data_IF_792903646095
#
_entry.id   IF_792903646095
#
_cell.length_a   1.000
_cell.length_b   1.000
_cell.length_c   1.000
_cell.angle_alpha   90.00
_cell.angle_beta   90.00
_cell.angle_gamma   90.00
#
_symmetry.space_group_name_H-M   'P 1'
#
loop_
_entity.id
_entity.type
_entity.pdbx_description
1 polymer ?
#
# COMPACT_ATOMS: atom_id res chain seq x y z
N UNK A 1 76.52 -6.21 -34.40
CA UNK A 1 77.21 -5.65 -33.57
C UNK A 1 77.35 -3.81 -33.54
N UNK A 2 76.74 -3.29 -32.73
CA UNK A 2 75.92 -2.77 -31.36
C UNK A 2 74.72 -2.05 -31.79
N UNK A 3 73.74 -2.15 -31.36
CA UNK A 3 73.25 -2.01 -29.65
C UNK A 3 73.40 -0.22 -29.27
N UNK A 4 72.55 0.47 -29.59
CA UNK A 4 71.82 1.10 -28.31
C UNK A 4 71.16 2.49 -28.61
N UNK A 5 69.59 2.11 -28.97
CA UNK A 5 68.78 3.00 -27.48
C UNK A 5 68.86 4.04 -26.80
N UNK A 6 68.39 5.50 -27.46
CA UNK A 6 67.57 5.83 -26.07
C UNK A 6 66.79 7.30 -26.26
N UNK A 7 65.40 6.85 -26.01
CA UNK A 7 64.68 8.19 -25.60
C UNK A 7 64.44 9.69 -27.02
N UNK A 8 62.62 9.11 -27.26
CA UNK A 8 61.90 11.08 -27.05
C UNK A 8 60.62 10.13 -27.10
N UNK A 9 60.75 10.00 -25.47
CA UNK A 9 59.03 10.24 -24.92
C UNK A 9 59.08 11.83 -24.49
N UNK A 10 58.17 12.54 -24.26
CA UNK A 10 58.28 13.97 -23.70
C UNK A 10 58.13 14.96 -25.13
N UNK A 11 56.32 14.45 -25.18
CA UNK A 11 55.52 16.18 -25.43
C UNK A 11 54.39 15.43 -26.50
N UNK A 12 53.79 14.27 -25.80
CA UNK A 12 52.04 14.00 -25.60
C UNK A 12 51.80 15.40 -25.22
N UNK A 13 51.09 16.58 -25.47
CA UNK A 13 50.31 17.94 -24.64
C UNK A 13 49.56 16.86 -24.58
N UNK A 14 49.73 15.85 -23.17
CA UNK A 14 48.34 15.60 -22.20
C UNK A 14 47.28 16.85 -22.03
N UNK A 15 46.48 17.42 -23.36
CA UNK A 15 45.12 18.15 -22.82
C UNK A 15 44.40 17.16 -21.92
N UNK A 16 44.40 17.37 -20.24
CA UNK A 16 43.83 16.93 -19.75
C UNK A 16 42.84 17.42 -20.08
N UNK A 17 42.21 16.69 -20.98
CA UNK A 17 40.38 16.66 -21.10
C UNK A 17 40.05 16.16 -19.22
N UNK A 18 39.98 17.08 -18.83
CA UNK A 18 39.46 16.43 -17.31
C UNK A 18 37.46 16.74 -17.53
N UNK A 19 37.37 15.31 -17.30
CA UNK A 19 35.86 14.70 -17.16
C UNK A 19 35.62 15.54 -16.07
N UNK A 20 35.43 16.72 -16.29
CA UNK A 20 35.02 17.16 -14.77
C UNK A 20 33.65 16.77 -14.57
N UNK A 21 33.77 15.80 -13.39
CA UNK A 21 32.52 15.16 -12.77
C UNK A 21 31.54 16.09 -12.98
N UNK A 22 30.35 15.69 -13.47
CA UNK A 22 28.97 16.85 -13.25
C UNK A 22 29.00 17.51 -12.12
N UNK A 23 29.06 18.52 -12.22
CA UNK A 23 28.70 19.68 -10.92
C UNK A 23 27.44 19.62 -10.32
N UNK A 24 27.79 19.35 -9.03
CA UNK A 24 26.36 18.89 -8.20
C UNK A 24 25.59 20.29 -8.14
N UNK A 25 24.65 20.57 -8.47
CA UNK A 25 23.69 21.26 -8.02
C UNK A 25 23.72 21.54 -6.52
N UNK A 26 23.80 23.02 -6.10
CA UNK A 26 24.43 23.65 -4.86
C UNK A 26 22.86 23.80 -4.10
N UNK A 27 22.12 24.38 -4.89
CA UNK A 27 20.66 24.59 -4.48
C UNK A 27 19.49 24.56 -5.09
N UNK A 28 18.18 24.44 -4.89
CA UNK A 28 17.27 24.51 -5.75
C UNK A 28 17.07 25.61 -7.27
N UNK A 29 17.68 27.05 -6.66
CA UNK A 29 17.52 27.80 -7.36
C UNK A 29 18.19 27.39 -8.84
N UNK A 30 19.20 26.78 -8.48
CA UNK A 30 21.13 26.34 -9.42
C UNK A 30 19.75 25.40 -10.22
N UNK A 31 19.27 24.49 -9.50
CA UNK A 31 18.59 23.43 -10.43
C UNK A 31 17.18 23.62 -11.23
N UNK A 32 16.83 24.20 -10.66
CA UNK A 32 15.31 24.98 -11.33
C UNK A 32 15.90 25.48 -13.11
N UNK A 33 16.60 26.62 -12.44
CA UNK A 33 16.88 27.20 -13.88
C UNK A 33 17.82 26.45 -14.93
N UNK A 34 18.20 25.24 -14.25
CA UNK A 34 18.81 24.39 -15.56
C UNK A 34 17.98 23.64 -16.02
N UNK A 35 17.07 23.27 -15.13
CA UNK A 35 15.18 22.38 -15.71
C UNK A 35 14.57 23.49 -16.76
N UNK A 36 14.74 24.64 -16.59
CA UNK A 36 13.95 25.31 -17.08
C UNK A 36 14.64 26.10 -18.42
N UNK A 37 16.08 25.92 -18.36
CA UNK A 37 16.90 25.62 -19.50
C UNK A 37 17.18 24.48 -21.04
N UNK A 38 16.66 23.28 -19.85
CA UNK A 38 16.59 22.13 -20.54
C UNK A 38 14.89 21.79 -21.18
N UNK A 39 14.42 22.14 -20.56
CA UNK A 39 12.95 21.99 -21.03
C UNK A 39 12.49 23.07 -22.37
N UNK A 40 13.04 24.35 -22.60
CA UNK A 40 13.39 25.32 -23.47
C UNK A 40 14.15 24.33 -24.56
N UNK A 41 15.35 23.60 -24.33
CA UNK A 41 16.46 22.98 -25.73
C UNK A 41 17.21 21.55 -24.18
N UNK A 42 16.36 20.83 -24.85
CA UNK A 42 16.83 19.21 -24.22
C UNK A 42 18.15 18.89 -25.17
N UNK A 43 18.71 19.50 -26.09
CA UNK A 43 20.11 18.89 -26.66
C UNK A 43 21.23 18.35 -26.30
N UNK A 44 22.09 17.83 -26.34
CA UNK A 44 23.18 17.35 -25.98
C UNK A 44 24.05 18.64 -25.82
N UNK A 45 23.61 19.57 -27.10
CA UNK A 45 24.98 20.58 -27.61
C UNK A 45 24.60 21.73 -26.66
N UNK A 46 24.09 21.73 -25.96
CA UNK A 46 23.87 23.06 -24.50
C UNK A 46 24.75 23.54 -23.32
N UNK A 47 25.05 24.72 -23.18
CA UNK A 47 25.35 25.33 -21.87
C UNK A 47 25.16 23.97 -20.89
N UNK A 48 23.54 23.96 -20.62
CA UNK A 48 23.37 22.75 -19.50
C UNK A 48 24.23 21.95 -19.40
N UNK A 49 23.90 21.18 -20.36
CA UNK A 49 24.08 19.71 -20.86
C UNK A 49 25.48 19.84 -20.92
N UNK A 50 26.45 20.40 -21.36
CA UNK A 50 27.70 20.24 -21.40
C UNK A 50 28.30 20.46 -19.73
N UNK A 51 27.84 21.63 -18.73
CA UNK A 51 27.87 21.76 -17.32
C UNK A 51 27.31 20.99 -16.28
N UNK A 52 25.79 20.08 -16.53
CA UNK A 52 25.51 18.94 -15.59
C UNK A 52 25.64 18.08 -16.23
N UNK A 53 25.66 17.97 -17.19
CA UNK A 53 25.55 15.95 -18.06
C UNK A 53 24.34 16.65 -18.94
N UNK A 54 24.39 15.44 -19.75
CA UNK A 54 22.92 14.67 -20.59
C UNK A 54 23.08 13.40 -20.36
N UNK A 55 21.98 12.71 -20.86
CA UNK A 55 20.72 13.32 -20.47
C UNK A 55 20.46 13.99 -19.33
N UNK A 56 19.30 14.43 -18.82
CA UNK A 56 18.71 15.56 -17.43
C UNK A 56 18.49 14.38 -16.34
N UNK A 57 18.42 13.28 -16.63
CA UNK A 57 18.86 11.85 -15.62
C UNK A 57 20.38 11.66 -15.10
N UNK A 58 21.27 12.10 -15.57
CA UNK A 58 22.70 12.34 -15.53
C UNK A 58 23.09 12.92 -14.01
N UNK A 59 22.03 14.61 -14.18
CA UNK A 59 22.24 15.59 -13.34
C UNK A 59 22.77 14.97 -11.79
N UNK A 60 23.68 15.47 -10.83
CA UNK A 60 24.30 15.24 -9.59
C UNK A 60 22.92 16.33 -8.97
N UNK A 61 22.03 16.01 -8.53
CA UNK A 61 21.05 16.85 -7.34
C UNK A 61 21.17 16.17 -6.10
N UNK A 62 22.20 15.29 -5.28
CA UNK A 62 22.56 14.54 -4.11
C UNK A 62 22.91 16.18 -3.07
N UNK A 63 22.73 17.46 -3.24
CA UNK A 63 22.78 18.86 -3.01
C UNK A 63 21.41 19.29 -2.36
N UNK A 64 20.76 19.33 -3.67
CA UNK A 64 19.68 20.05 -3.28
C UNK A 64 18.54 19.04 -2.38
N UNK A 65 17.38 19.93 -1.47
CA UNK A 65 16.55 19.64 -0.61
C UNK A 65 15.45 20.10 -0.84
N UNK A 66 15.11 21.03 -2.09
CA UNK A 66 13.60 20.99 -2.01
C UNK A 66 13.62 21.33 -3.92
N UNK A 67 12.39 20.43 -4.43
CA UNK A 67 12.35 19.97 -5.84
C UNK A 67 10.83 20.71 -6.24
N UNK A 68 11.09 21.52 -5.50
CA UNK A 68 9.14 22.49 -5.66
C UNK A 68 9.17 22.74 -6.84
N UNK A 69 8.27 22.30 -7.67
CA UNK A 69 8.03 23.09 -9.19
C UNK A 69 8.59 23.02 -10.21
N UNK A 70 9.94 21.54 -9.88
CA UNK A 70 10.72 21.91 -11.76
C UNK A 70 10.47 21.26 -12.73
N UNK A 71 8.86 20.66 -12.81
CA UNK A 71 8.58 20.24 -13.69
C UNK A 71 7.17 21.03 -14.06
N UNK A 72 6.82 22.27 -13.42
CA UNK A 72 5.80 22.46 -13.24
C UNK A 72 5.25 23.06 -14.54
N UNK A 73 3.56 22.34 -14.79
CA UNK A 73 3.63 22.52 -16.64
C UNK A 73 4.41 22.19 -17.72
N UNK A 74 5.00 21.45 -17.43
CA UNK A 74 6.26 20.69 -18.38
C UNK A 74 5.03 19.50 -19.07
N UNK A 75 4.37 19.96 -20.03
CA UNK A 75 3.21 18.78 -20.66
C UNK A 75 3.35 18.19 -21.15
N UNK A 76 4.80 18.35 -21.95
CA UNK A 76 5.67 16.90 -22.79
C UNK A 76 6.64 16.37 -22.26
N UNK A 77 7.14 16.93 -20.90
CA UNK A 77 8.31 16.34 -20.43
C UNK A 77 7.71 14.35 -19.95
N UNK A 78 8.93 13.90 -20.15
CA UNK A 78 8.40 12.19 -19.84
C UNK A 78 10.05 11.79 -20.11
N UNK A 79 10.95 12.57 -19.67
CA UNK A 79 12.72 11.87 -19.47
C UNK A 79 12.67 11.13 -18.35
N UNK A 80 13.34 9.99 -18.56
CA UNK A 80 14.25 9.14 -17.49
C UNK A 80 14.55 10.22 -16.00
N UNK A 81 14.43 10.13 -14.83
CA UNK A 81 15.13 10.92 -13.63
C UNK A 81 15.70 9.76 -12.41
N UNK A 82 15.89 8.67 -13.10
CA UNK A 82 15.87 7.04 -12.15
C UNK A 82 17.22 7.15 -11.74
N UNK A 83 18.19 8.27 -11.89
CA UNK A 83 19.55 8.73 -11.85
C UNK A 83 19.59 9.43 -10.77
N UNK A 84 18.98 10.02 -10.42
CA UNK A 84 18.32 11.17 -9.34
C UNK A 84 18.77 10.79 -8.12
N UNK A 85 19.68 11.01 -7.22
CA UNK A 85 19.77 10.84 -5.45
C UNK A 85 19.00 11.78 -5.03
N UNK A 86 18.21 11.45 -4.66
CA UNK A 86 16.98 12.31 -3.77
C UNK A 86 16.91 12.37 -2.03
N UNK A 87 17.80 11.38 -1.57
CA UNK A 87 18.16 10.66 -0.29
C UNK A 87 18.28 12.35 0.83
N UNK A 88 18.37 13.54 0.44
CA UNK A 88 18.33 14.59 0.98
C UNK A 88 17.22 15.90 0.65
N UNK A 89 15.99 15.26 0.05
CA UNK A 89 15.09 15.57 -0.41
C UNK A 89 13.61 15.98 0.98
N UNK A 90 13.69 17.19 1.23
CA UNK A 90 12.78 17.54 2.13
C UNK A 90 11.31 18.08 1.51
N UNK A 91 11.71 18.84 0.76
CA UNK A 91 10.05 19.35 -0.13
C UNK A 91 10.12 18.50 -2.13
N UNK A 92 9.16 17.96 -2.02
CA UNK A 92 8.82 17.91 -3.48
C UNK A 92 7.37 18.31 -3.83
N UNK A 93 7.01 19.64 -3.03
CA UNK A 93 5.46 20.57 -3.70
C UNK A 93 5.84 20.84 -4.94
N UNK A 94 4.59 19.98 -5.77
CA UNK A 94 4.32 20.51 -7.40
C UNK A 94 5.52 20.20 -8.48
N UNK A 95 6.74 18.85 -7.68
CA UNK A 95 7.44 18.58 -8.72
C UNK A 95 6.99 18.53 -9.97
N UNK A 96 5.83 17.57 -10.41
CA UNK A 96 5.35 17.04 -11.37
C UNK A 96 3.85 18.10 -11.59
N UNK A 97 3.70 18.98 -10.92
CA UNK A 97 2.12 19.37 -11.48
C UNK A 97 2.27 20.13 -12.92
N UNK A 98 0.88 19.35 -13.08
CA UNK A 98 0.29 19.86 -14.43
C UNK A 98 1.75 18.99 -16.15
N UNK A 99 2.16 18.16 -14.95
CA UNK A 99 3.67 17.28 -16.63
C UNK A 99 2.56 16.38 -16.96
N UNK A 100 1.30 16.56 -17.71
CA UNK A 100 0.18 15.61 -18.15
C UNK A 100 0.98 14.68 -18.43
N UNK A 101 2.02 14.46 -19.12
CA UNK A 101 2.64 13.55 -19.77
C UNK A 101 3.87 12.79 -19.48
N UNK A 102 3.84 12.94 -18.28
CA UNK A 102 4.83 12.62 -17.08
C UNK A 102 4.55 11.23 -16.77
N UNK A 103 5.63 9.87 -17.17
CA UNK A 103 4.91 8.34 -16.23
C UNK A 103 5.85 7.36 -16.42
N UNK A 104 7.25 8.39 -16.08
CA UNK A 104 8.81 7.99 -15.82
C UNK A 104 8.74 6.92 -14.46
N UNK A 105 9.69 5.89 -14.03
CA UNK A 105 9.84 5.24 -13.05
C UNK A 105 10.32 6.18 -12.11
N UNK A 106 10.14 6.09 -11.17
CA UNK A 106 10.43 7.08 -9.79
C UNK A 106 10.39 5.86 -8.62
N UNK A 107 10.39 4.54 -8.97
CA UNK A 107 10.95 3.54 -7.38
C UNK A 107 12.10 3.76 -6.84
N UNK A 108 13.39 4.58 -7.75
CA UNK A 108 14.51 4.49 -7.29
C UNK A 108 14.67 5.97 -6.03
N UNK A 109 13.77 6.67 -6.13
CA UNK A 109 14.03 7.85 -5.35
C UNK A 109 13.54 7.61 -3.74
N UNK A 110 14.54 8.31 -3.38
CA UNK A 110 14.45 8.14 -1.95
C UNK A 110 14.26 8.68 -1.21
N UNK A 111 12.60 9.06 -0.78
CA UNK A 111 11.42 10.01 0.09
C UNK A 111 11.44 9.98 1.45
N UNK A 112 12.39 9.09 2.07
CA UNK A 112 12.31 9.09 3.67
C UNK A 112 12.28 9.98 4.07
N UNK A 113 12.95 10.99 4.17
CA UNK A 113 12.97 12.55 4.71
C UNK A 113 12.21 13.40 3.90
N UNK A 114 11.33 12.82 2.92
CA UNK A 114 10.29 14.07 2.17
C UNK A 114 9.09 14.43 3.29
N UNK A 115 9.08 15.36 3.84
CA UNK A 115 8.09 15.47 4.57
C UNK A 115 6.75 16.41 3.75
N UNK A 116 7.04 17.21 3.00
CA UNK A 116 5.84 18.29 1.82
C UNK A 116 5.96 17.68 0.09
N UNK A 117 4.78 16.52 0.04
CA UNK A 117 4.16 16.13 -1.37
C UNK A 117 3.69 17.01 -1.61
N UNK A 118 2.78 17.88 -1.17
CA UNK A 118 1.63 18.83 -1.81
C UNK A 118 1.67 18.71 -2.94
N UNK A 119 0.54 18.62 -3.69
CA UNK A 119 0.54 18.66 -5.88
C UNK A 119 1.79 17.94 -6.42
N UNK A 120 2.15 17.27 -5.82
CA UNK A 120 3.66 16.52 -6.77
C UNK A 120 3.30 16.25 -8.10
N UNK A 121 1.99 15.39 -8.29
CA UNK A 121 1.97 14.84 -9.34
C UNK A 121 0.34 15.20 -9.70
N UNK A 122 -0.29 16.88 -9.12
CA UNK A 122 -1.61 17.48 -9.64
C UNK A 122 -1.40 17.23 -10.65
N UNK A 123 -2.93 16.97 -11.75
CA UNK A 123 -3.08 17.38 -12.67
C UNK A 123 -2.02 16.24 -13.84
N UNK A 124 -0.89 15.58 -12.99
CA UNK A 124 -0.15 14.24 -14.25
C UNK A 124 -0.83 13.21 -14.98
N UNK A 125 -1.99 13.85 -15.75
CA UNK A 125 -3.00 12.76 -16.23
C UNK A 125 -2.58 11.35 -16.45
N UNK A 126 -1.36 11.22 -16.96
CA UNK A 126 -0.67 10.05 -17.52
C UNK A 126 0.24 9.34 -16.44
N UNK A 127 0.14 9.78 -15.39
CA UNK A 127 1.25 9.09 -14.36
C UNK A 127 0.81 7.96 -13.80
N UNK A 128 1.23 6.62 -13.86
CA UNK A 128 0.31 5.64 -13.37
C UNK A 128 2.28 4.43 -12.79
N UNK A 129 2.76 4.85 -11.63
CA UNK A 129 3.99 4.02 -11.61
C UNK A 129 3.37 3.38 -10.68
N UNK A 130 4.65 2.43 -9.58
CA UNK A 130 3.91 2.09 -8.51
C UNK A 130 5.14 2.40 -7.92
N UNK A 131 5.16 3.01 -6.58
CA UNK A 131 5.10 3.88 -5.30
C UNK A 131 5.52 3.16 -4.35
N UNK A 132 5.36 1.53 -4.30
CA UNK A 132 5.29 1.29 -2.95
C UNK A 132 6.47 1.18 -2.40
N UNK A 133 7.80 1.53 -2.97
CA UNK A 133 9.19 1.50 -2.16
C UNK A 133 9.49 2.43 -1.48
N UNK A 134 8.22 3.35 -1.74
CA UNK A 134 8.55 4.71 -1.17
C UNK A 134 8.48 4.76 0.35
N UNK A 135 9.29 5.19 0.92
CA UNK A 135 9.17 5.28 2.69
C UNK A 135 8.56 6.71 2.90
N UNK A 136 7.18 7.11 3.24
CA UNK A 136 6.44 7.66 3.47
C UNK A 136 6.25 8.43 5.08
N UNK A 137 7.47 7.97 5.82
CA UNK A 137 7.14 7.94 7.26
C UNK A 137 7.66 9.13 7.26
N UNK A 138 8.14 10.31 7.47
CA UNK A 138 8.41 11.41 7.45
C UNK A 138 7.52 12.72 6.91
N UNK A 139 6.18 12.43 6.00
CA UNK A 139 5.40 13.05 5.92
C UNK A 139 4.16 13.92 6.81
N UNK A 140 4.04 14.99 5.97
CA UNK A 140 3.46 16.31 6.52
C UNK A 140 2.28 16.18 6.06
N UNK A 141 2.76 16.52 4.60
CA UNK A 141 1.31 16.62 3.80
C UNK A 141 1.46 16.17 2.42
N UNK A 142 0.43 15.55 2.13
CA UNK A 142 -0.09 14.48 0.72
C UNK A 142 -1.58 14.95 0.08
N UNK A 143 -1.34 16.74 0.73
CA UNK A 143 -2.76 17.38 0.06
C UNK A 143 -2.60 17.50 -1.31
N UNK A 144 -3.44 16.93 -2.17
CA UNK A 144 -3.60 17.54 -3.59
C UNK A 144 -2.81 16.65 -4.61
N UNK A 145 -1.81 15.55 -4.10
CA UNK A 145 -0.89 15.16 -4.76
C UNK A 145 -0.94 14.69 -5.79
N UNK A 146 -2.43 13.73 -6.02
CA UNK A 146 -2.73 13.07 -6.92
C UNK A 146 -4.15 13.34 -7.71
N UNK A 147 -4.60 14.83 -7.08
CA UNK A 147 -5.39 15.24 -7.57
C UNK A 147 -5.82 15.52 -9.58
N UNK A 148 -6.12 14.85 -10.08
CA UNK A 148 -7.10 14.82 -11.59
C UNK A 148 -5.68 14.53 -12.25
N UNK A 149 -5.09 13.09 -11.43
CA UNK A 149 -3.91 12.10 -12.35
C UNK A 149 -4.94 11.38 -12.74
N UNK A 150 -5.68 11.14 -13.87
CA UNK A 150 -6.24 10.52 -14.16
C UNK A 150 -6.43 8.49 -14.65
N UNK A 151 -4.80 8.48 -14.87
CA UNK A 151 -4.44 7.28 -15.05
C UNK A 151 -3.60 6.76 -13.50
N UNK A 152 -3.75 7.03 -12.91
CA UNK A 152 -2.92 6.84 -11.83
C UNK A 152 -3.78 5.61 -10.88
N UNK A 153 -3.01 4.77 -10.70
CA UNK A 153 -3.45 3.47 -10.03
C UNK A 153 -2.48 2.33 -9.33
N UNK A 154 -1.24 3.42 -9.27
CA UNK A 154 0.15 2.89 -8.31
C UNK A 154 -0.29 2.16 -7.28
N UNK A 155 0.51 1.12 -6.52
CA UNK A 155 0.24 0.74 -5.73
C UNK A 155 0.89 1.78 -3.97
N UNK A 156 -0.19 1.80 -3.50
CA UNK A 156 -0.03 2.95 -2.04
C UNK A 156 -0.10 2.54 -0.72
N UNK A 157 -0.57 1.49 -0.93
CA UNK A 157 -1.21 0.61 0.14
C UNK A 157 -0.27 -0.01 1.17
N UNK A 158 1.57 0.09 0.78
CA UNK A 158 2.33 0.14 1.89
C UNK A 158 2.78 1.64 2.87
N UNK A 159 1.77 2.58 2.13
CA UNK A 159 2.73 3.96 2.84
C UNK A 159 2.39 4.11 4.00
N UNK A 160 3.67 4.61 5.01
CA UNK A 160 2.97 5.26 6.49
C UNK A 160 2.66 6.51 6.45
N UNK A 161 1.03 6.65 6.41
CA UNK A 161 0.66 8.19 6.37
C UNK A 161 0.58 8.36 7.80
N UNK A 162 0.71 7.73 8.79
CA UNK A 162 0.57 8.28 10.40
C UNK A 162 0.90 9.75 10.68
N UNK A 163 1.79 9.85 10.02
CA UNK A 163 2.67 11.12 10.27
C UNK A 163 1.89 12.59 9.57
N UNK A 164 1.33 11.82 8.55
CA UNK A 164 1.03 12.95 7.87
C UNK A 164 -0.38 13.47 7.92
N UNK A 165 -0.48 15.08 8.05
CA UNK A 165 -1.77 15.90 8.68
C UNK A 165 -2.54 16.63 8.07
N UNK A 166 -2.40 16.68 6.78
CA UNK A 166 -3.07 17.15 5.57
C UNK A 166 -3.25 16.56 4.19
N UNK A 167 -3.92 15.70 3.82
CA UNK A 167 -4.20 14.73 3.09
C UNK A 167 -5.32 15.07 2.12
N UNK A 168 -6.12 16.35 2.68
CA UNK A 168 -7.20 16.65 1.65
C UNK A 168 -6.91 17.10 0.10
N UNK A 169 -8.04 16.32 -0.45
CA UNK A 169 -8.13 15.92 -1.74
C UNK A 169 -6.98 15.11 -2.77
N UNK A 170 -6.15 14.30 -1.75
CA UNK A 170 -5.14 13.72 -2.09
C UNK A 170 -5.36 13.10 -3.82
N UNK A 171 -6.40 11.89 -3.65
CA UNK A 171 -6.75 11.24 -5.00
C UNK A 171 -8.03 12.37 -5.78
N UNK A 172 -8.65 12.74 -5.07
CA UNK A 172 -9.33 13.72 -5.84
C UNK A 172 -9.27 13.43 -7.15
N UNK A 173 -10.26 13.02 -7.98
CA UNK A 173 -10.75 13.19 -9.22
C UNK A 173 -9.52 12.01 -10.27
N UNK A 174 -9.02 11.29 -9.36
CA UNK A 174 -7.91 10.49 -9.94
C UNK A 174 -8.77 8.97 -10.35
N UNK A 175 -9.20 9.38 -11.72
CA UNK A 175 -10.76 8.61 -12.16
C UNK A 175 -10.19 7.29 -11.94
N UNK A 176 -8.92 7.05 -12.37
CA UNK A 176 -8.71 5.09 -12.55
C UNK A 176 -7.95 4.65 -11.25
N UNK A 177 -7.86 5.33 -10.15
CA UNK A 177 -7.88 4.73 -8.37
C UNK A 177 -8.79 4.16 -8.10
N UNK A 178 -8.14 2.66 -8.16
CA UNK A 178 -9.17 1.64 -6.76
C UNK A 178 -8.31 0.73 -6.74
N UNK A 179 -7.30 1.19 -4.97
CA UNK A 179 -6.67 0.18 -4.50
C UNK A 179 -7.01 0.17 -3.16
N UNK A 180 -6.96 -0.86 -2.39
CA UNK A 180 -7.68 -1.11 -1.19
C UNK A 180 -6.33 -0.83 -0.40
N UNK A 181 -6.65 0.27 0.60
CA UNK A 181 -6.04 1.00 1.52
C UNK A 181 -6.22 0.93 3.08
N UNK A 182 -7.17 -0.15 3.49
CA UNK A 182 -7.56 -0.21 4.75
C UNK A 182 -6.31 -0.55 5.47
N UNK A 183 -4.89 -0.77 5.40
CA UNK A 183 -4.02 -0.53 6.14
C UNK A 183 -3.99 0.77 6.40
N UNK A 184 -4.03 1.73 6.02
CA UNK A 184 -3.84 3.36 6.28
C UNK A 184 -4.66 3.15 8.01
N UNK A 185 -6.26 3.27 8.17
CA UNK A 185 -6.76 2.97 9.08
C UNK A 185 -6.09 2.87 10.23
N UNK A 186 -5.07 2.06 10.52
CA UNK A 186 -4.40 1.51 11.58
C UNK A 186 -3.38 2.71 11.96
N UNK A 187 -2.75 3.50 10.95
CA UNK A 187 -1.58 4.36 11.48
C UNK A 187 -2.05 6.09 11.45
N UNK A 188 -3.60 6.10 11.12
CA UNK A 188 -4.02 7.47 10.86
C UNK A 188 -4.43 7.79 13.01
N UNK A 189 -4.78 8.69 13.10
CA UNK A 189 -5.07 9.09 14.25
C UNK A 189 -5.55 10.29 14.73
N UNK A 190 -5.99 10.71 13.62
CA UNK A 190 -6.65 12.00 13.63
C UNK A 190 -7.56 13.04 12.34
N UNK A 191 -7.86 13.06 11.98
CA UNK A 191 -8.94 13.94 10.68
C UNK A 191 -7.53 14.22 9.87
N UNK A 192 -7.30 13.83 8.89
CA UNK A 192 -6.26 14.13 7.79
C UNK A 192 -6.71 14.95 6.37
N UNK A 193 -8.17 15.12 6.15
CA UNK A 193 -8.94 15.96 5.03
C UNK A 193 -9.86 15.20 4.78
N UNK A 194 -9.99 16.45 4.05
CA UNK A 194 -11.75 15.66 2.90
C UNK A 194 -11.75 15.38 1.53
N UNK A 195 -13.03 15.29 1.19
CA UNK A 195 -12.72 14.85 -0.49
C UNK A 195 -11.43 13.75 -0.61
N UNK A 196 -10.76 12.61 0.01
CA UNK A 196 -9.49 12.47 -0.49
C UNK A 196 -9.97 11.48 -1.60
N UNK A 197 -11.08 10.70 -1.75
CA UNK A 197 -11.48 9.58 -2.92
C UNK A 197 -12.41 9.64 -3.68
N UNK A 198 -12.90 11.35 -3.81
CA UNK A 198 -14.10 11.77 -4.33
C UNK A 198 -13.56 11.81 -6.16
N UNK A 199 -14.23 11.47 -6.56
CA UNK A 199 -14.42 10.90 -8.03
C UNK A 199 -13.26 10.45 -8.94
N UNK A 200 -12.84 9.36 -7.96
CA UNK A 200 -11.88 8.10 -8.23
C UNK A 200 -12.70 6.68 -8.51
N UNK A 201 -12.38 5.94 -9.16
CA UNK A 201 -12.79 4.38 -9.48
C UNK A 201 -13.01 3.75 -7.80
N UNK A 202 -13.07 4.41 -6.91
CA UNK A 202 -12.95 3.46 -5.56
C UNK A 202 -14.90 3.18 -5.39
N UNK A 203 -15.01 1.69 -4.89
CA UNK A 203 -16.43 1.32 -4.95
C UNK A 203 -16.99 2.06 -2.95
N UNK A 204 -15.85 3.02 -2.41
CA UNK A 204 -16.48 3.74 -1.31
C UNK A 204 -15.46 5.28 -1.69
N UNK A 205 -16.40 6.47 -2.29
CA UNK A 205 -15.69 7.87 -2.24
C UNK A 205 -15.95 8.58 -1.19
N UNK A 206 -16.56 8.01 -0.36
CA UNK A 206 -17.07 9.32 0.70
C UNK A 206 -15.69 8.96 1.60
N UNK A 207 -15.47 10.39 2.67
CA UNK A 207 -14.75 10.49 3.84
C UNK A 207 -14.67 9.76 4.54
N UNK A 208 -13.55 9.13 5.21
CA UNK A 208 -13.37 7.63 6.41
C UNK A 208 -14.08 8.52 7.59
N UNK A 209 -14.32 7.72 8.47
CA UNK A 209 -15.26 8.13 9.36
C UNK A 209 -14.11 8.86 10.60
N UNK A 210 -14.07 9.70 10.63
CA UNK A 210 -13.28 10.40 11.81
C UNK A 210 -13.78 10.56 13.19
N UNK A 211 -14.62 10.00 13.68
CA UNK A 211 -15.45 10.30 15.13
C UNK A 211 -14.73 9.50 15.48
N UNK A 212 -14.46 8.57 15.84
CA UNK A 212 -13.71 7.64 16.84
C UNK A 212 -11.82 7.87 17.11
N UNK A 213 -11.94 8.41 17.84
CA UNK A 213 -10.50 8.81 18.96
C UNK A 213 -9.88 7.30 19.20
N UNK A 214 -9.21 6.49 18.02
CA UNK A 214 -8.33 5.49 18.11
C UNK A 214 -8.03 4.91 17.36
N UNK A 215 -9.60 4.99 16.29
CA UNK A 215 -9.28 3.83 15.10
C UNK A 215 -10.15 4.00 13.87
N UNK A 216 -9.46 4.88 12.99
CA UNK A 216 -10.27 4.95 11.81
C UNK A 216 -10.56 3.65 11.16
N UNK A 217 -12.02 3.39 10.72
CA UNK A 217 -12.75 2.03 10.68
C UNK A 217 -12.90 2.39 9.35
N UNK A 218 -12.30 3.17 8.55
CA UNK A 218 -12.30 3.52 7.44
C UNK A 218 -13.68 4.35 6.48
N UNK A 219 -14.07 3.75 5.09
CA UNK A 219 -13.29 3.33 4.24
C UNK A 219 -12.21 3.97 3.58
N UNK A 220 -11.10 3.57 3.38
CA UNK A 220 -9.96 3.53 2.40
C UNK A 220 -10.15 2.98 1.02
N UNK A 221 -11.39 3.80 0.38
CA UNK A 221 -11.03 3.52 -0.77
C UNK A 221 -12.36 1.94 -1.18
N UNK A 222 -11.80 0.86 -0.17
CA UNK A 222 -13.10 0.03 -0.07
C UNK A 222 -13.41 0.03 1.69
N UNK A 223 -14.58 -0.80 1.77
CA UNK A 223 -14.62 -1.39 3.52
C UNK A 223 -13.48 -1.93 3.72
N UNK A 224 -13.03 -0.89 5.30
CA UNK A 224 -12.25 -2.21 6.13
C UNK A 224 -13.38 -3.00 6.83
N UNK A 225 -13.11 -4.21 6.44
CA UNK A 225 -13.22 -5.13 7.11
C UNK A 225 -13.09 -5.48 8.75
N UNK A 226 -14.05 -4.95 9.92
CA UNK A 226 -13.98 -5.10 10.91
C UNK A 226 -13.62 -6.33 11.12
N UNK A 227 -12.39 -6.61 11.61
CA UNK A 227 -12.07 -7.92 12.70
C UNK A 227 -13.08 -8.56 13.16
N UNK A 228 -13.60 -9.69 12.23
CA UNK A 228 -15.27 -10.11 12.56
C UNK A 228 -15.11 -10.83 13.91
N UNK A 229 -15.59 -9.70 14.42
CA UNK A 229 -15.80 -10.27 15.96
C UNK A 229 -16.71 -11.25 16.07
N UNK A 230 -15.87 -12.76 15.98
CA UNK A 230 -16.75 -13.85 16.47
C UNK A 230 -17.13 -14.11 17.54
N UNK A 231 -17.88 -13.21 18.41
CA UNK A 231 -18.66 -13.20 19.73
C UNK A 231 -19.95 -13.14 19.62
N UNK A 232 -20.85 -13.04 19.09
CA UNK A 232 -22.37 -12.80 18.52
C UNK A 232 -23.10 -14.43 18.39
N UNK A 233 -22.92 -14.94 18.09
CA UNK A 233 -23.03 -16.45 17.82
C UNK A 233 -22.90 -17.55 18.13
N UNK A 234 -21.63 -17.79 19.14
CA UNK A 234 -21.21 -19.39 19.60
C UNK A 234 -22.23 -19.55 20.49
N UNK A 235 -22.71 -18.49 21.53
CA UNK A 235 -23.30 -19.10 22.65
C UNK A 235 -24.75 -19.94 22.37
N UNK A 236 -24.90 -19.76 21.43
CA UNK A 236 -26.19 -20.33 21.43
C UNK A 236 -26.12 -21.68 20.60
N UNK A 237 -25.16 -21.84 20.02
CA UNK A 237 -24.89 -23.01 19.29
C UNK A 237 -24.14 -23.81 20.27
N UNK A 238 -23.66 -23.56 20.62
CA UNK A 238 -22.51 -24.53 21.84
C UNK A 238 -24.16 -24.89 22.95
N UNK A 239 -24.85 -23.99 23.98
CA UNK A 239 -25.67 -24.34 24.08
C UNK A 239 -26.67 -25.40 23.69
N UNK A 240 -27.16 -25.21 22.42
CA UNK A 240 -27.59 -26.32 21.55
C UNK A 240 -26.86 -27.52 21.25
N UNK A 241 -25.88 -27.44 21.23
CA UNK A 241 -24.81 -28.80 21.22
C UNK A 241 -24.70 -29.89 22.56
N UNK A 242 -24.47 -28.90 24.12
CA UNK A 242 -24.18 -29.56 24.97
C UNK A 242 -25.36 -30.12 25.33
N UNK A 243 -26.85 -28.82 25.14
CA UNK A 243 -27.85 -29.67 25.58
C UNK A 243 -28.18 -30.72 25.09
N UNK A 244 -27.99 -30.78 23.25
CA UNK A 244 -28.57 -32.51 22.57
C UNK A 244 -27.53 -33.32 23.32
N UNK A 245 -26.20 -32.91 23.46
CA UNK A 245 -25.29 -34.44 23.93
C UNK A 245 -25.18 -34.89 25.11
N UNK A 246 -25.73 -34.07 26.32
CA UNK A 246 -26.46 -33.74 27.55
C UNK A 246 -27.75 -35.09 27.36
N UNK A 247 -28.80 -35.00 26.75
CA UNK A 247 -29.87 -35.82 26.10
C UNK A 247 -29.38 -37.20 25.82
N UNK A 248 -28.57 -37.28 25.14
CA UNK A 248 -27.92 -38.32 24.45
C UNK A 248 -27.32 -39.46 25.27
N UNK A 249 -26.50 -38.93 26.58
CA UNK A 249 -26.00 -39.16 27.36
C UNK A 249 -26.63 -39.75 28.72
N UNK A 250 -27.50 -38.75 29.24
CA UNK A 250 -28.83 -39.41 30.51
C UNK A 250 -29.73 -40.13 29.80
N UNK A 251 -30.08 -40.51 28.86
CA UNK A 251 -31.75 -40.83 28.22
C UNK A 251 -31.37 -42.85 28.88
N UNK A 252 -30.05 -42.98 27.89
CA UNK A 252 -29.38 -44.48 28.22
C UNK A 252 -30.09 -44.85 30.00
N UNK A 253 -29.04 -43.78 30.54
CA UNK A 253 -28.78 -43.63 32.17
C UNK A 253 -29.88 -44.08 32.96
N UNK A 254 -30.80 -43.03 32.16
CA UNK A 254 -32.38 -43.26 32.73
C UNK A 254 -33.37 -44.65 32.06
N UNK A 255 -32.81 -44.81 31.71
CA UNK A 255 -33.70 -46.09 31.12
C UNK A 255 -33.49 -47.21 31.33
N UNK A 256 -32.17 -47.42 31.61
CA UNK A 256 -31.41 -48.29 32.31
C UNK A 256 -31.28 -48.76 33.81
N UNK A 257 -31.30 -47.35 34.32
CA UNK A 257 -31.77 -46.97 36.30
C UNK A 257 -33.25 -47.40 35.68
N UNK A 258 -34.27 -47.08 35.55
CA UNK A 258 -35.63 -47.24 35.26
C UNK A 258 -36.17 -49.11 35.08
N UNK A 259 -34.97 -49.78 34.15
CA UNK A 259 -35.43 -51.02 34.00
C UNK A 259 -34.59 -51.92 34.95
N UNK A 260 -33.59 -51.30 36.05
CA UNK A 260 -32.87 -52.00 37.01
C UNK A 260 -34.07 -51.88 37.90
N UNK A 261 -35.01 -50.55 38.68
CA UNK A 261 -35.50 -50.80 39.31
C UNK A 261 -36.89 -51.61 39.71
N UNK A 262 -37.64 -51.89 37.93
CA UNK A 262 -38.54 -52.57 37.54
C UNK A 262 -38.17 -54.00 37.91
N UNK A 263 -36.77 -54.35 37.17
CA UNK A 263 -36.49 -55.51 38.02
C UNK A 263 -35.96 -56.22 39.64
N UNK A 264 -35.50 -54.80 40.49
CA UNK A 264 -36.09 -55.35 41.77
C UNK A 264 -37.46 -55.11 42.47
N UNK A 265 -38.47 -54.60 41.77
CA UNK A 265 -39.81 -54.61 42.08
C UNK A 265 -40.60 -56.20 41.94
N UNK A 266 -39.67 -56.95 41.10
CA UNK A 266 -40.10 -57.92 40.29
C UNK A 266 -39.63 -59.42 40.77
N UNK A 267 -39.63 -59.43 42.07
CA UNK A 267 -38.87 -60.89 42.35
C UNK A 267 -39.88 -62.10 41.73
N UNK A 268 -39.17 -62.07 40.64
CA UNK A 268 -39.60 -64.16 40.15
C UNK A 268 -38.15 -64.67 39.81
N UNK A 269 -37.54 -65.19 40.09
CA UNK A 269 -36.59 -66.22 39.55
C UNK A 269 -36.63 -66.67 38.31
N UNK A 270 -35.66 -66.25 37.67
CA UNK A 270 -35.73 -67.06 36.12
C UNK A 270 -34.99 -68.15 36.53
N UNK A 271 -35.76 -68.99 35.82
CA UNK A 271 -34.56 -70.92 36.00
C UNK A 271 -33.47 -70.53 34.56
N UNK A 272 -32.00 -71.07 34.75
CA UNK A 272 -30.87 -71.01 34.02
C UNK A 272 -31.50 -71.76 32.68
N UNK A 273 -32.63 -72.13 32.42
CA UNK A 273 -32.53 -73.48 30.94
C UNK A 273 -33.91 -72.49 29.90
N UNK A 274 -33.90 -71.40 29.97
CA UNK A 274 -34.99 -71.09 28.44
C UNK A 274 -34.09 -70.12 28.04
N UNK A 275 -33.40 -70.45 26.76
CA UNK A 275 -32.92 -70.00 25.80
C UNK A 275 -33.91 -70.01 24.86
N UNK A 276 -34.91 -68.67 24.51
CA UNK A 276 -35.10 -67.83 23.42
C UNK A 276 -36.24 -67.15 23.87
N UNK A 277 -36.11 -66.00 23.02
CA UNK A 277 -37.52 -65.06 22.63
C UNK A 277 -36.51 -63.62 22.95
N UNK A 278 -36.82 -62.63 21.99
CA UNK A 278 -37.10 -62.56 19.90
C UNK A 278 -36.68 -61.68 19.78
N UNK A 279 -36.43 -61.62 18.22
CA UNK A 279 -36.63 -60.51 17.32
C UNK A 279 -37.65 -59.75 17.71
N UNK A 280 -38.06 -58.77 17.84
CA UNK A 280 -39.20 -57.79 17.63
C UNK A 280 -38.48 -56.42 17.66
N UNK A 281 -38.93 -55.15 17.67
CA UNK A 281 -38.35 -53.99 17.60
C UNK A 281 -36.94 -53.48 16.81
N UNK A 282 -36.85 -53.69 16.25
CA UNK A 282 -35.63 -53.26 15.36
C UNK A 282 -36.14 -52.41 14.40
N UNK A 283 -37.06 -51.89 13.85
CA UNK A 283 -37.37 -51.10 12.85
C UNK A 283 -38.37 -50.36 13.36
N UNK A 284 -38.14 -48.71 13.72
CA UNK A 284 -39.09 -47.64 13.58
C UNK A 284 -38.12 -46.04 13.82
N UNK A 285 -36.89 -46.25 13.60
CA UNK A 285 -36.56 -45.10 13.38
C UNK A 285 -35.63 -44.87 12.58
N UNK A 286 -35.84 -45.13 11.34
CA UNK A 286 -35.39 -44.23 9.48
C UNK A 286 -36.77 -43.81 8.95
N UNK A 287 -37.37 -42.96 9.50
CA UNK A 287 -37.59 -41.84 8.74
C UNK A 287 -38.45 -40.46 9.72
N UNK A 288 -37.39 -39.51 9.91
CA UNK A 288 -37.47 -37.94 9.99
C UNK A 288 -35.92 -37.04 9.46
N UNK A 289 -34.99 -37.28 8.84
CA UNK A 289 -34.13 -36.40 7.96
C UNK A 289 -34.60 -36.02 6.41
N UNK A 290 -35.27 -35.06 6.76
CA UNK A 290 -35.95 -34.95 5.51
C UNK A 290 -36.69 -33.59 5.38
N UNK A 291 -36.54 -32.60 5.93
CA UNK A 291 -36.83 -31.13 5.82
C UNK A 291 -36.25 -30.06 6.62
#
# INVERSE_FOLDING_TARGET
>A
MKSSIFCNCWLISLFLIGYSHADCFRDREELANAVDAYLSDGSPDTNVATRYGWPIGSWCVSNVTDFSRLFLNATEFNEDLSGWDTSRALIMHGTFEMATSFNQPLMSWNVSQTSNFRSMFLGARSFNQDLSPWDTSSCVTMKNMFMGAKDFNGDVSSWNVGNCVDMTGMLHQATSFHQDLCSWGSTIQQNVGEDIFRGTDCPMTGDPDWSDAGTTTGPFCFPCSEQLDFTDDYSSALALLSAKMLLVLILPMVIAGIMILRHRSNNRCIDPSDTKLTEFELLQLDEEEGK
#
